data_IF_828853423156
#
_entry.id   IF_828853423156
#
_cell.length_a   1.000
_cell.length_b   1.000
_cell.length_c   1.000
_cell.angle_alpha   90.00
_cell.angle_beta   90.00
_cell.angle_gamma   90.00
#
_symmetry.space_group_name_H-M   'P 1'
#
loop_
_entity.id
_entity.type
_entity.pdbx_description
1 polymer ?
#
# COMPACT_ATOMS: atom_id res chain seq x y z
N UNK A 1 -22.51 7.00 -0.35
CA UNK A 1 -21.56 7.43 -1.80
C UNK A 1 -21.96 6.17 -2.56
N UNK A 2 -21.97 4.92 -2.17
CA UNK A 2 -21.62 3.08 -2.85
C UNK A 2 -22.93 2.99 -3.40
N UNK A 3 -23.82 3.14 -2.26
CA UNK A 3 -25.35 2.28 -1.74
C UNK A 3 -26.53 2.98 -2.55
N UNK A 4 -26.55 4.48 -1.60
CA UNK A 4 -27.64 5.25 -1.60
C UNK A 4 -28.22 5.43 -3.24
N UNK A 5 -29.17 5.12 -3.38
CA UNK A 5 -30.10 4.91 -4.75
C UNK A 5 -30.50 6.88 -4.92
N UNK A 6 -30.56 7.48 -3.78
CA UNK A 6 -30.42 8.61 -3.74
C UNK A 6 -29.28 9.78 -4.25
N UNK A 7 -29.51 9.96 -5.50
CA UNK A 7 -28.32 10.71 -6.19
C UNK A 7 -27.86 12.44 -5.49
N UNK A 8 -29.25 13.22 -4.77
CA UNK A 8 -28.98 14.13 -3.99
C UNK A 8 -28.46 13.62 -2.97
N UNK A 9 -28.26 12.97 -2.03
CA UNK A 9 -28.06 12.53 -1.02
C UNK A 9 -26.92 11.98 -0.87
N UNK A 10 -26.57 11.35 -2.25
CA UNK A 10 -24.61 11.01 -2.79
C UNK A 10 -23.98 12.51 -2.81
N UNK A 11 -24.52 13.77 -3.42
CA UNK A 11 -24.21 14.85 -3.40
C UNK A 11 -23.87 15.36 -2.56
N UNK A 12 -25.45 15.92 -1.83
CA UNK A 12 -24.71 16.50 -0.30
C UNK A 12 -23.37 15.42 0.49
N UNK A 13 -23.29 14.26 0.36
CA UNK A 13 -22.57 13.81 1.45
C UNK A 13 -21.25 13.96 0.35
N UNK A 14 -21.02 13.87 -0.52
CA UNK A 14 -19.78 13.99 -1.24
C UNK A 14 -19.07 15.52 -1.03
N UNK A 15 -19.95 16.62 -1.29
CA UNK A 15 -19.48 17.72 -1.04
C UNK A 15 -19.53 18.22 0.53
N UNK A 16 -20.11 17.67 1.50
CA UNK A 16 -19.67 18.21 2.93
C UNK A 16 -18.27 17.06 3.05
N UNK A 17 -18.23 15.89 2.91
CA UNK A 17 -17.06 15.51 2.80
C UNK A 17 -15.53 16.01 2.45
N UNK A 18 -15.57 16.94 0.72
CA UNK A 18 -14.54 17.15 0.06
C UNK A 18 -14.45 18.74 0.26
N UNK A 19 -15.37 19.33 1.25
CA UNK A 19 -15.35 21.01 1.55
C UNK A 19 -14.97 20.65 3.09
N UNK A 20 -14.59 20.08 3.84
CA UNK A 20 -14.10 19.66 5.47
C UNK A 20 -12.76 20.83 5.68
N UNK A 21 -12.91 21.79 6.42
CA UNK A 21 -12.16 22.60 6.54
C UNK A 21 -11.71 23.73 5.62
N UNK A 22 -12.66 23.96 4.81
CA UNK A 22 -12.94 24.41 3.68
C UNK A 22 -14.06 25.86 3.79
N UNK A 23 -14.24 26.32 4.94
CA UNK A 23 -15.27 27.04 5.36
C UNK A 23 -15.82 28.74 5.46
N UNK A 24 -14.56 28.98 5.33
CA UNK A 24 -14.55 30.76 5.80
C UNK A 24 -14.95 30.68 6.96
N UNK A 25 -14.61 29.80 8.49
CA UNK A 25 -14.77 29.67 9.65
C UNK A 25 -13.97 29.05 10.73
N UNK A 26 -13.81 29.09 11.93
CA UNK A 26 -12.92 28.58 12.97
C UNK A 26 -11.94 27.54 12.70
N UNK A 27 -12.75 26.96 12.02
CA UNK A 27 -12.39 25.17 11.56
C UNK A 27 -11.82 24.95 9.91
N UNK A 28 -11.34 26.59 9.28
CA UNK A 28 -10.76 26.81 8.34
C UNK A 28 -9.14 26.62 7.91
N UNK A 29 -8.80 25.33 7.09
CA UNK A 29 -7.35 25.33 7.35
C UNK A 29 -6.52 25.75 6.08
N UNK A 30 -7.59 26.55 5.01
CA UNK A 30 -6.71 26.81 4.00
C UNK A 30 -5.20 28.15 4.40
N UNK A 31 -5.42 29.14 5.42
CA UNK A 31 -4.51 29.41 5.89
C UNK A 31 -3.50 28.63 6.72
N UNK A 32 -3.95 28.00 7.53
CA UNK A 32 -2.81 26.61 8.30
C UNK A 32 -2.31 26.07 6.74
N UNK A 33 -2.74 25.47 5.75
CA UNK A 33 -2.02 24.97 4.49
C UNK A 33 -0.92 25.62 4.07
N UNK A 34 -1.11 27.26 3.72
CA UNK A 34 -0.02 28.48 3.19
C UNK A 34 0.55 28.49 4.36
N UNK A 35 0.41 28.58 5.50
CA UNK A 35 1.59 28.81 6.33
C UNK A 35 2.51 27.76 6.79
N UNK A 36 2.07 25.94 6.73
CA UNK A 36 3.15 25.22 7.03
C UNK A 36 3.71 25.07 5.74
N UNK A 37 3.13 25.20 4.63
CA UNK A 37 4.13 25.16 2.92
C UNK A 37 5.30 26.66 3.46
N UNK A 38 4.86 27.51 3.43
CA UNK A 38 5.91 28.55 3.87
C UNK A 38 7.12 28.29 4.74
N UNK A 39 6.67 27.89 5.88
CA UNK A 39 7.18 27.46 7.32
C UNK A 39 8.04 26.25 6.67
N UNK A 40 7.78 25.60 6.01
CA UNK A 40 8.26 24.45 5.30
C UNK A 40 9.69 24.81 4.71
N UNK A 41 9.05 25.74 3.11
CA UNK A 41 9.67 26.72 2.34
C UNK A 41 10.85 27.29 3.25
N UNK A 42 10.56 27.88 4.37
CA UNK A 42 11.65 28.94 5.37
C UNK A 42 12.75 27.87 5.89
N UNK A 43 12.53 26.98 6.64
CA UNK A 43 12.74 25.23 7.15
C UNK A 43 14.16 25.22 6.13
N UNK A 44 13.38 24.68 4.77
CA UNK A 44 14.58 24.24 3.72
C UNK A 44 15.57 25.16 3.16
N UNK A 45 15.46 26.47 3.05
CA UNK A 45 16.19 27.25 3.15
C UNK A 45 17.40 27.65 4.06
N UNK A 46 16.74 27.39 5.45
CA UNK A 46 17.65 27.58 6.53
C UNK A 46 18.82 26.56 6.57
N UNK A 47 18.56 24.98 5.84
CA UNK A 47 19.07 24.13 5.74
C UNK A 47 20.07 24.07 4.65
N UNK A 48 19.58 24.96 3.66
CA UNK A 48 20.74 25.49 2.74
C UNK A 48 19.70 24.72 1.07
N UNK A 49 18.79 23.91 1.31
CA UNK A 49 17.64 23.80 0.23
C UNK A 49 17.09 24.52 -0.24
N UNK A 50 16.82 24.19 -1.40
CA UNK A 50 15.82 25.42 -2.46
C UNK A 50 14.15 25.18 -2.61
N UNK A 51 14.04 23.96 -2.10
CA UNK A 51 12.42 23.29 -1.75
C UNK A 51 12.73 22.29 -0.70
N UNK A 52 11.14 22.57 0.20
CA UNK A 52 11.48 21.15 1.22
C UNK A 52 11.12 20.08 0.46
N UNK A 53 10.88 19.72 -0.91
CA UNK A 53 10.99 18.36 -1.55
C UNK A 53 12.44 17.95 -1.68
N UNK A 54 13.32 18.96 -1.95
CA UNK A 54 15.05 18.63 -2.21
C UNK A 54 15.34 18.08 -0.51
N UNK A 55 14.72 18.64 0.96
CA UNK A 55 15.23 18.64 1.99
C UNK A 55 15.10 17.07 2.45
N UNK A 56 13.57 17.03 2.13
CA UNK A 56 13.02 15.03 2.32
C UNK A 56 13.32 14.10 1.36
N UNK A 57 14.02 14.80 0.34
CA UNK A 57 14.02 13.89 -0.56
C UNK A 57 15.45 13.08 -0.66
N UNK A 58 16.75 13.63 0.09
CA UNK A 58 17.84 13.50 0.00
C UNK A 58 17.87 11.97 0.90
N UNK A 59 17.23 11.74 1.99
CA UNK A 59 17.16 10.14 2.61
C UNK A 59 16.08 9.61 2.32
N UNK A 60 15.87 9.54 1.13
CA UNK A 60 14.78 9.00 0.23
C UNK A 60 15.46 8.24 -1.01
N UNK A 61 14.83 6.91 -1.28
CA UNK A 61 15.02 6.06 -2.46
C UNK A 61 15.24 6.77 -3.92
N UNK A 62 14.14 7.87 -3.87
CA UNK A 62 13.90 8.88 -5.34
C UNK A 62 15.38 9.54 -5.04
N UNK A 63 16.03 9.91 -3.99
CA UNK A 63 16.64 11.28 -4.01
C UNK A 63 16.89 12.47 -4.49
N UNK A 64 15.52 12.77 -5.46
CA UNK A 64 15.59 14.04 -6.33
C UNK A 64 14.18 14.27 -6.45
N UNK A 65 13.88 15.41 -6.73
CA UNK A 65 12.50 15.53 -6.92
C UNK A 65 11.87 15.68 -8.34
N UNK A 66 13.12 15.97 -9.03
CA UNK A 66 12.84 15.45 -10.49
C UNK A 66 13.05 14.08 -10.76
N UNK A 67 13.45 13.19 -10.25
CA UNK A 67 12.67 11.78 -10.40
C UNK A 67 11.54 11.44 -9.80
N UNK A 68 11.09 12.10 -8.89
CA UNK A 68 9.74 12.12 -8.59
C UNK A 68 8.81 12.44 -9.73
N UNK A 69 8.97 13.65 -10.26
CA UNK A 69 8.48 14.28 -11.03
C UNK A 69 7.74 13.68 -12.40
N UNK A 70 9.40 12.73 -12.80
CA UNK A 70 9.74 11.93 -14.09
C UNK A 70 8.70 10.43 -13.68
N UNK A 71 9.37 10.30 -12.32
CA UNK A 71 7.82 8.78 -12.09
C UNK A 71 6.47 9.15 -12.48
N UNK A 72 6.36 10.07 -11.44
CA UNK A 72 4.34 11.04 -11.67
C UNK A 72 4.16 11.09 -13.37
N UNK A 73 4.60 12.12 -13.52
CA UNK A 73 4.04 12.21 -14.89
C UNK A 73 4.14 11.01 -15.79
N UNK A 74 5.39 10.08 -16.21
CA UNK A 74 5.40 9.31 -17.27
C UNK A 74 4.12 8.12 -16.59
N UNK A 75 3.71 7.66 -15.01
CA UNK A 75 2.88 7.04 -14.92
C UNK A 75 0.95 7.75 -15.30
N UNK A 76 1.08 8.96 -14.70
CA UNK A 76 -0.16 9.71 -15.01
C UNK A 76 -0.37 9.65 -16.73
N UNK A 77 1.07 9.59 -17.67
CA UNK A 77 0.31 9.43 -19.19
C UNK A 77 -0.72 8.45 -19.53
N UNK A 78 -0.14 7.39 -19.05
CA UNK A 78 -0.64 5.64 -19.00
C UNK A 78 -1.85 5.89 -18.59
N UNK A 79 -1.76 6.07 -17.18
CA UNK A 79 -2.44 5.72 -16.35
C UNK A 79 -4.26 6.58 -16.71
N UNK A 80 -4.03 7.89 -16.88
CA UNK A 80 -5.21 8.21 -18.12
C UNK A 80 -5.96 7.71 -19.05
N UNK A 81 -5.22 7.61 -19.92
CA UNK A 81 -5.56 6.63 -21.17
C UNK A 81 -6.77 5.56 -20.58
N UNK A 82 -6.22 5.12 -19.64
CA UNK A 82 -6.93 3.44 -19.12
C UNK A 82 -8.03 4.21 -18.92
N UNK A 83 -7.94 5.22 -17.41
CA UNK A 83 -8.79 6.07 -16.56
C UNK A 83 -10.29 6.66 -17.57
N UNK A 84 -9.99 7.08 -19.02
CA UNK A 84 -10.61 7.77 -19.70
C UNK A 84 -11.58 6.31 -20.68
N UNK A 85 -10.83 5.45 -20.37
CA UNK A 85 -11.59 4.66 -21.12
C UNK A 85 -12.71 3.63 -20.01
N UNK A 86 -12.10 4.06 -18.33
CA UNK A 86 -13.19 3.55 -16.96
C UNK A 86 -14.40 4.46 -17.26
N UNK A 87 -13.81 5.98 -17.34
CA UNK A 87 -15.04 6.64 -17.59
C UNK A 87 -16.03 6.52 -18.83
N UNK A 88 -15.56 6.10 -19.96
CA UNK A 88 -16.23 6.02 -21.17
C UNK A 88 -16.98 4.64 -20.65
N UNK A 89 -16.64 3.58 -20.27
CA UNK A 89 -17.34 2.22 -19.93
C UNK A 89 -18.70 2.58 -18.57
N UNK A 90 -18.08 3.51 -17.86
CA UNK A 90 -19.50 4.00 -16.46
C UNK A 90 -20.02 4.72 -16.94
N UNK A 91 -19.93 5.64 -17.79
CA UNK A 91 -20.51 6.27 -19.03
C UNK A 91 -22.23 5.60 -19.54
N UNK A 92 -21.52 4.96 -20.33
CA UNK A 92 -21.85 4.08 -21.06
C UNK A 92 -23.11 3.00 -19.85
N UNK A 93 -22.55 2.34 -19.16
CA UNK A 93 -23.82 1.72 -18.49
C UNK A 93 -24.73 1.97 -17.39
N UNK A 94 -23.87 3.91 -17.10
CA UNK A 94 -24.90 4.36 -16.09
C UNK A 94 -26.52 4.87 -17.33
N UNK A 95 -26.06 5.03 -18.47
CA UNK A 95 -26.73 5.20 -19.39
C UNK A 95 -27.99 6.77 -18.74
N UNK A 96 -27.35 7.62 -18.48
CA UNK A 96 -27.74 9.03 -18.08
C UNK A 96 -27.13 10.00 -19.17
N UNK A 97 -28.45 10.48 -19.22
CA UNK A 97 -28.09 11.80 -20.00
C UNK A 97 -27.77 13.30 -19.84
N UNK A 98 -26.88 13.27 -18.26
CA UNK A 98 -26.52 13.89 -17.32
C UNK A 98 -24.74 13.47 -17.62
N UNK A 99 -23.39 14.30 -17.85
CA UNK A 99 -22.36 13.56 -17.22
C UNK A 99 -22.28 13.38 -15.82
N UNK A 100 -21.26 12.36 -15.60
CA UNK A 100 -21.12 11.20 -14.31
C UNK A 100 -20.64 12.79 -13.93
N UNK A 101 -20.56 12.48 -12.12
CA UNK A 101 -19.85 13.68 -11.44
C UNK A 101 -19.15 12.81 -10.42
N UNK A 102 -18.44 13.52 -9.57
CA UNK A 102 -17.47 12.38 -8.52
C UNK A 102 -18.43 12.07 -7.51
N UNK A 103 -19.61 12.43 -7.35
CA UNK A 103 -20.65 11.66 -6.20
C UNK A 103 -20.86 10.41 -6.95
N UNK A 104 -21.23 10.19 -8.24
CA UNK A 104 -22.00 9.36 -9.05
C UNK A 104 -21.12 8.03 -9.21
N UNK A 105 -19.58 8.24 -9.30
CA UNK A 105 -18.80 7.46 -10.01
C UNK A 105 -18.92 5.94 -9.19
N UNK A 106 -18.86 5.64 -7.95
CA UNK A 106 -18.56 4.71 -6.55
C UNK A 106 -20.00 3.83 -6.97
N UNK A 107 -21.05 4.67 -6.96
CA UNK A 107 -22.45 3.79 -6.85
C UNK A 107 -22.58 3.07 -8.42
N UNK A 108 -22.15 3.80 -9.59
CA UNK A 108 -22.08 3.44 -10.83
C UNK A 108 -21.60 2.20 -10.90
N UNK A 109 -20.11 2.26 -10.45
CA UNK A 109 -19.13 1.30 -10.56
C UNK A 109 -18.97 -0.09 -9.84
N UNK A 110 -19.89 0.05 -8.54
CA UNK A 110 -20.34 -1.14 -7.57
C UNK A 110 -21.49 -1.86 -8.59
N UNK A 111 -22.28 -1.14 -9.16
CA UNK A 111 -23.50 -2.27 -9.92
C UNK A 111 -22.57 -2.50 -10.95
N UNK A 112 -22.05 -2.04 -12.05
CA UNK A 112 -20.98 -2.39 -12.99
C UNK A 112 -20.02 -3.72 -12.65
N UNK A 113 -19.81 -3.17 -11.21
CA UNK A 113 -18.73 -4.70 -11.09
C UNK A 113 -19.34 -5.73 -10.72
N UNK A 114 -20.75 -5.65 -9.94
CA UNK A 114 -21.63 -6.97 -9.28
C UNK A 114 -22.21 -7.44 -10.75
N UNK A 115 -22.96 -6.33 -11.78
CA UNK A 115 -22.81 -7.17 -13.31
C UNK A 115 -21.41 -7.94 -13.67
N UNK A 116 -20.59 -7.56 -14.09
CA UNK A 116 -18.82 -7.90 -14.83
C UNK A 116 -18.92 -9.50 -14.10
N UNK A 117 -18.66 -9.29 -12.98
CA UNK A 117 -17.92 -10.24 -12.03
C UNK A 117 -18.82 -11.07 -11.52
N UNK A 118 -20.05 -10.85 -11.08
CA UNK A 118 -20.94 -11.62 -9.96
C UNK A 118 -20.35 -11.84 -8.83
N UNK A 119 -19.39 -11.54 -8.27
CA UNK A 119 -18.53 -11.93 -7.46
C UNK A 119 -19.54 -10.92 -6.07
N UNK A 120 -19.59 -12.01 -5.07
CA UNK A 120 -20.53 -11.97 -3.87
C UNK A 120 -18.88 -12.30 -2.94
N UNK A 121 -18.93 -11.57 -2.35
CA UNK A 121 -17.79 -11.75 -1.45
C UNK A 121 -18.24 -12.63 -0.15
N UNK A 122 -19.76 -13.00 -0.08
CA UNK A 122 -20.17 -14.01 0.92
C UNK A 122 -19.90 -15.71 0.51
N UNK A 123 -19.60 -15.63 -0.89
CA UNK A 123 -19.27 -17.08 -2.07
C UNK A 123 -17.63 -17.14 -2.04
N UNK A 124 -16.71 -16.72 -1.35
CA UNK A 124 -15.48 -16.25 -1.47
C UNK A 124 -14.77 -16.69 0.05
N UNK A 125 -15.74 -15.57 0.93
CA UNK A 125 -15.41 -15.42 2.15
C UNK A 125 -15.08 -17.07 2.86
N UNK A 126 -16.27 -17.68 2.51
CA UNK A 126 -15.63 -19.45 3.21
C UNK A 126 -14.76 -20.16 3.07
N UNK A 127 -13.26 -19.60 1.95
CA UNK A 127 -12.55 -20.00 1.58
C UNK A 127 -11.01 -19.42 2.15
N UNK A 128 -11.59 -18.51 3.27
CA UNK A 128 -10.28 -17.32 3.67
C UNK A 128 -10.79 -17.61 5.40
N UNK A 129 -10.90 -19.25 5.83
CA UNK A 129 -10.79 -19.14 7.51
C UNK A 129 -9.35 -18.58 8.25
N UNK A 130 -9.20 -17.94 8.63
CA UNK A 130 -8.43 -17.41 9.52
C UNK A 130 -7.57 -18.34 9.70
N UNK A 131 -7.68 -19.56 10.31
CA UNK A 131 -6.73 -20.54 10.82
C UNK A 131 -5.58 -21.26 9.78
N UNK A 132 -6.90 -21.18 8.67
CA UNK A 132 -6.07 -21.67 7.19
C UNK A 132 -5.17 -20.52 6.50
N UNK A 133 -5.53 -19.66 6.79
CA UNK A 133 -4.83 -18.22 6.28
C UNK A 133 -3.47 -18.08 6.67
N UNK A 134 -3.36 -18.28 8.03
CA UNK A 134 -2.02 -18.61 8.99
C UNK A 134 -1.14 -19.48 8.47
N UNK A 135 -1.72 -20.59 8.33
CA UNK A 135 -1.46 -22.08 8.18
C UNK A 135 -0.56 -21.56 6.87
N UNK A 136 -1.16 -21.30 5.55
CA UNK A 136 -0.72 -21.09 4.34
C UNK A 136 0.44 -19.87 4.41
N UNK A 137 0.16 -18.41 5.34
CA UNK A 137 1.10 -17.72 5.28
C UNK A 137 2.44 -17.77 6.00
N UNK A 138 2.78 -19.07 7.01
CA UNK A 138 3.67 -19.81 7.40
C UNK A 138 4.13 -20.87 6.55
N UNK A 139 3.62 -20.96 5.73
CA UNK A 139 3.96 -22.72 4.82
C UNK A 139 4.75 -21.62 3.29
N UNK A 140 4.37 -20.50 3.45
CA UNK A 140 4.59 -19.52 2.24
C UNK A 140 6.31 -19.46 2.64
N UNK A 141 5.93 -18.59 4.22
CA UNK A 141 7.48 -18.50 4.39
C UNK A 141 8.61 -19.82 4.78
N UNK A 142 7.96 -20.48 4.96
CA UNK A 142 8.62 -21.40 5.14
C UNK A 142 9.46 -22.14 4.02
N UNK A 143 8.75 -22.33 2.88
CA UNK A 143 9.03 -22.39 1.85
C UNK A 143 10.19 -21.51 0.94
N UNK A 144 9.65 -20.27 1.09
CA UNK A 144 10.49 -19.15 1.11
C UNK A 144 12.47 -19.34 1.82
N UNK A 145 11.89 -19.10 3.26
CA UNK A 145 13.15 -18.63 3.61
C UNK A 145 13.56 -19.83 4.92
N UNK A 146 12.96 -21.07 5.07
CA UNK A 146 13.08 -21.69 5.87
C UNK A 146 12.61 -21.68 7.12
N UNK A 147 11.94 -20.96 7.64
CA UNK A 147 11.46 -20.39 8.85
C UNK A 147 10.38 -20.92 9.46
N UNK A 148 10.16 -21.47 10.95
CA UNK A 148 9.17 -22.60 11.15
C UNK A 148 8.49 -21.54 12.64
N UNK A 149 7.47 -21.43 12.83
CA UNK A 149 6.79 -20.99 13.71
C UNK A 149 6.09 -21.62 15.12
N UNK A 150 6.79 -22.17 16.44
CA UNK A 150 6.16 -22.48 16.96
C UNK A 150 4.94 -21.65 18.50
N UNK A 151 4.38 -22.23 18.42
CA UNK A 151 3.07 -21.52 19.23
C UNK A 151 3.52 -21.46 20.69
N UNK A 152 3.72 -20.29 21.62
CA UNK A 152 4.24 -20.69 23.24
C UNK A 152 3.63 -19.65 24.52
N UNK A 153 2.88 -20.53 24.79
CA UNK A 153 1.75 -20.10 26.21
C UNK A 153 2.73 -19.48 26.81
N UNK A 154 3.84 -19.90 26.83
CA UNK A 154 4.61 -19.21 28.00
C UNK A 154 5.25 -17.78 28.20
N UNK A 155 5.28 -17.31 27.43
CA UNK A 155 5.06 -16.34 26.34
C UNK A 155 4.35 -15.32 26.79
N UNK A 156 4.62 -14.51 27.85
CA UNK A 156 3.56 -13.38 28.49
C UNK A 156 3.41 -12.50 27.64
N UNK A 157 1.61 -12.65 26.93
CA UNK A 157 0.44 -11.59 26.26
C UNK A 157 0.57 -10.48 26.54
N UNK A 158 0.07 -9.51 26.42
CA UNK A 158 -0.44 -8.31 26.49
C UNK A 158 -2.05 -8.16 26.56
N UNK A 159 -3.04 -9.16 25.92
CA UNK A 159 -4.24 -9.39 25.74
C UNK A 159 -4.29 -10.74 25.18
N UNK A 160 -5.34 -11.42 26.18
CA UNK A 160 -5.49 -12.75 26.05
C UNK A 160 -5.68 -13.02 24.74
N UNK A 161 -6.21 -12.86 23.95
CA UNK A 161 -6.16 -12.87 22.22
C UNK A 161 -5.17 -12.83 21.74
N UNK A 162 -4.14 -12.62 21.96
CA UNK A 162 -2.80 -12.31 21.40
C UNK A 162 -2.27 -13.86 21.49
N UNK A 163 -1.96 -14.26 20.81
CA UNK A 163 -0.78 -15.49 20.07
C UNK A 163 0.65 -15.22 19.49
N UNK A 164 1.67 -15.44 21.00
CA UNK A 164 3.00 -15.56 20.80
C UNK A 164 3.11 -16.53 20.13
N UNK A 165 4.40 -16.17 18.96
CA UNK A 165 5.33 -17.49 18.20
C UNK A 165 6.44 -17.33 18.44
N UNK A 166 7.43 -18.39 18.84
CA UNK A 166 9.09 -18.76 18.75
C UNK A 166 8.80 -18.89 17.55
N UNK A 167 9.46 -17.62 16.42
CA UNK A 167 10.31 -18.15 15.06
C UNK A 167 11.70 -18.65 15.22
N UNK A 168 11.94 -19.59 14.31
CA UNK A 168 12.92 -20.41 14.17
C UNK A 168 13.60 -20.04 12.91
N UNK A 169 14.99 -20.15 12.27
CA UNK A 169 15.43 -20.29 11.33
C UNK A 169 15.46 -22.07 11.07
N UNK A 170 16.25 -22.53 10.04
CA UNK A 170 16.19 -23.73 9.37
C UNK A 170 17.47 -24.39 10.07
N UNK A 171 18.13 -23.94 10.93
CA UNK A 171 18.91 -24.39 11.86
C UNK A 171 18.39 -24.91 13.49
N UNK A 172 17.28 -24.58 13.34
CA UNK A 172 16.29 -24.42 14.70
C UNK A 172 16.97 -23.49 15.65
N UNK A 173 17.32 -22.42 15.15
CA UNK A 173 18.08 -21.26 16.18
C UNK A 173 16.57 -20.29 16.48
N UNK A 174 16.47 -19.72 17.46
CA UNK A 174 15.45 -19.03 17.73
C UNK A 174 15.73 -17.42 17.16
N UNK A 175 14.83 -16.85 16.07
CA UNK A 175 15.51 -15.79 15.20
C UNK A 175 14.78 -14.33 15.90
N UNK A 176 13.05 -14.86 16.53
CA UNK A 176 12.42 -13.65 16.66
C UNK A 176 11.17 -14.18 17.43
N UNK A 177 10.52 -13.83 18.12
CA UNK A 177 8.93 -14.00 18.92
C UNK A 177 8.16 -13.12 18.00
N UNK A 178 7.02 -13.58 17.35
CA UNK A 178 6.10 -12.85 16.93
C UNK A 178 4.72 -12.97 17.59
N UNK A 179 4.23 -11.81 17.89
CA UNK A 179 2.91 -11.99 18.55
C UNK A 179 1.62 -11.54 17.66
N UNK A 180 0.76 -11.95 17.37
CA UNK A 180 -0.06 -12.33 16.25
C UNK A 180 -1.82 -11.71 17.21
N UNK A 181 -2.29 -10.31 17.04
CA UNK A 181 -3.19 -9.59 17.36
C UNK A 181 -4.24 -9.32 16.42
N UNK A 182 -5.37 -10.32 16.23
CA UNK A 182 -6.17 -10.34 15.32
C UNK A 182 -7.64 -9.35 15.04
N UNK A 183 -8.09 -9.79 16.41
CA UNK A 183 -9.50 -8.99 16.82
C UNK A 183 -9.69 -7.56 17.39
N UNK A 184 -10.55 -6.95 16.72
CA UNK A 184 -11.15 -5.84 16.94
C UNK A 184 -11.72 -5.98 17.97
N UNK A 185 -11.49 -4.50 18.89
CA UNK A 185 -12.01 -4.60 20.48
C UNK A 185 -12.45 -2.54 20.91
N UNK A 186 -12.60 -2.37 21.57
CA UNK A 186 -12.65 -1.06 22.36
C UNK A 186 -12.10 -0.39 22.19
N UNK A 187 -10.66 -1.35 22.78
CA UNK A 187 -9.65 -0.73 23.54
C UNK A 187 -8.31 -0.72 22.16
N UNK A 188 -8.64 -0.89 21.35
CA UNK A 188 -7.70 -1.21 19.74
C UNK A 188 -8.44 -0.27 18.73
N UNK A 189 -7.41 0.68 18.15
CA UNK A 189 -7.33 1.32 17.60
C UNK A 189 -7.93 0.72 15.84
N UNK A 190 -8.84 1.36 15.11
CA UNK A 190 -8.92 0.34 13.83
C UNK A 190 -7.76 0.18 12.91
N UNK A 191 -7.91 -0.36 11.76
CA UNK A 191 -6.93 -0.26 10.62
C UNK A 191 -6.07 -1.62 11.20
N UNK A 192 -4.50 -2.07 10.08
CA UNK A 192 -3.60 -3.10 10.56
C UNK A 192 -2.67 -1.85 10.69
N UNK A 193 -1.41 -2.93 11.28
CA UNK A 193 -0.24 -2.36 11.24
C UNK A 193 0.89 -3.34 12.14
N UNK A 194 2.16 -3.55 11.98
CA UNK A 194 3.34 -4.29 12.48
C UNK A 194 3.74 -2.89 13.12
N UNK A 195 4.57 -3.53 14.43
CA UNK A 195 5.35 -2.60 15.23
C UNK A 195 6.22 -4.04 15.90
N UNK A 196 7.34 -3.32 16.74
CA UNK A 196 8.12 -4.22 17.45
C UNK A 196 8.37 -3.32 18.94
N UNK A 197 8.13 -4.35 19.80
CA UNK A 197 8.59 -4.22 21.25
C UNK A 197 10.05 -4.29 21.81
N UNK A 198 10.82 -4.54 20.77
CA UNK A 198 12.33 -4.75 20.94
C UNK A 198 12.58 -4.94 19.21
N UNK A 199 13.62 -3.96 18.67
CA UNK A 199 14.27 -3.96 17.48
C UNK A 199 15.59 -5.10 17.19
N UNK A 200 15.92 -5.86 16.25
CA UNK A 200 17.08 -6.47 16.30
C UNK A 200 18.56 -5.53 16.44
N UNK A 201 19.36 -6.25 16.69
CA UNK A 201 20.74 -5.48 17.12
C UNK A 201 21.87 -6.29 17.73
N UNK A 202 22.95 -5.85 17.00
CA UNK A 202 24.65 -6.58 17.88
C UNK A 202 24.37 -5.93 19.19
N UNK A 203 24.41 -6.64 20.34
CA UNK A 203 25.08 -5.68 21.70
C UNK A 203 26.55 -5.65 21.81
N UNK A 204 27.08 -4.78 22.94
CA UNK A 204 28.79 -4.65 23.00
C UNK A 204 29.33 -5.64 22.75
N UNK A 205 28.49 -6.83 23.62
CA UNK A 205 29.70 -8.53 23.41
C UNK A 205 29.16 -9.04 22.26
N UNK A 206 28.86 -8.51 21.44
CA UNK A 206 29.21 -9.32 19.81
C UNK A 206 27.65 -10.27 19.63
N UNK A 207 26.67 -10.28 20.47
CA UNK A 207 25.71 -11.20 20.82
C UNK A 207 24.38 -10.11 19.83
N UNK A 208 23.90 -11.19 19.07
CA UNK A 208 22.68 -10.84 17.93
C UNK A 208 21.66 -10.99 18.97
N UNK A 209 21.03 -9.30 19.24
CA UNK A 209 19.43 -9.74 20.34
C UNK A 209 18.36 -9.57 18.99
N UNK A 210 17.65 -10.88 19.06
CA UNK A 210 16.58 -11.22 18.44
C UNK A 210 15.19 -10.30 18.73
N UNK A 211 14.73 -9.98 17.64
CA UNK A 211 13.09 -8.94 17.88
C UNK A 211 12.37 -9.68 17.84
N UNK A 212 11.28 -8.35 18.49
CA UNK A 212 10.44 -9.12 19.68
C UNK A 212 8.73 -7.68 18.34
N UNK A 213 8.11 -9.09 17.89
CA UNK A 213 7.25 -8.35 16.44
C UNK A 213 6.09 -8.44 17.16
N UNK A 214 5.48 -7.73 16.50
CA UNK A 214 3.76 -7.43 16.82
C UNK A 214 3.36 -6.88 15.60
N UNK A 215 2.15 -8.41 15.19
CA UNK A 215 1.42 -7.75 13.83
C UNK A 215 -0.18 -7.54 14.38
N UNK A 216 -1.01 -6.41 14.37
CA UNK A 216 -1.96 -6.25 14.79
C UNK A 216 -3.20 -5.68 13.72
N UNK A 217 -4.12 -6.91 13.56
CA UNK A 217 -5.55 -6.78 12.80
C UNK A 217 -6.25 -6.49 13.63
N UNK A 218 -7.60 -6.22 12.49
CA UNK A 218 -8.61 -6.27 13.15
C UNK A 218 -9.90 -6.54 12.56
N UNK A 219 -10.02 -8.03 12.71
CA UNK A 219 -11.07 -9.10 12.41
C UNK A 219 -12.22 -9.10 12.89
N UNK A 220 -13.56 -9.40 12.88
CA UNK A 220 -14.91 -9.39 13.33
C UNK A 220 -13.79 -11.05 14.36
N UNK A 221 -14.21 -11.32 15.87
CA UNK A 221 -14.24 -12.61 16.16
C UNK A 221 -14.84 -13.43 15.93
N UNK A 222 -14.32 -15.19 15.95
CA UNK A 222 -15.57 -15.80 15.92
C UNK A 222 -16.75 -15.75 16.54
N UNK A 223 -17.61 -16.56 16.22
CA UNK A 223 -18.75 -16.68 16.72
C UNK A 223 -18.94 -18.63 16.94
N UNK A 224 -20.08 -18.92 18.10
CA UNK A 224 -20.14 -20.12 18.76
C UNK A 224 -20.09 -21.12 17.27
N UNK A 225 -20.87 -20.65 16.02
CA UNK A 225 -21.68 -21.24 15.25
C UNK A 225 -20.56 -21.02 13.85
N UNK A 226 -19.47 -20.09 13.93
CA UNK A 226 -18.17 -19.74 12.93
C UNK A 226 -17.21 -19.41 13.18
N UNK A 227 -16.51 -19.99 12.21
CA UNK A 227 -15.03 -18.98 12.82
C UNK A 227 -14.63 -17.91 11.69
N UNK A 228 -13.42 -17.27 11.87
CA UNK A 228 -13.29 -16.09 11.66
C UNK A 228 -12.99 -16.66 10.32
N UNK A 229 -13.69 -16.00 9.05
CA UNK A 229 -13.83 -15.54 8.05
C UNK A 229 -13.17 -14.33 7.37
N UNK A 230 -12.65 -14.54 6.54
CA UNK A 230 -11.60 -12.96 5.75
C UNK A 230 -12.64 -13.01 4.78
N UNK A 231 -12.33 -11.45 4.13
CA UNK A 231 -12.23 -11.06 3.16
C UNK A 231 -11.38 -11.29 2.14
N UNK A 232 -11.56 -11.06 0.36
CA UNK A 232 -10.16 -11.16 0.16
C UNK A 232 -9.05 -10.05 0.42
N UNK A 233 -10.01 -9.41 0.84
CA UNK A 233 -9.00 -8.15 1.27
C UNK A 233 -8.31 -7.78 2.40
N UNK A 234 -8.90 -8.54 3.68
CA UNK A 234 -8.40 -8.70 4.77
C UNK A 234 -7.25 -9.51 4.58
N UNK A 235 -7.52 -10.83 3.55
CA UNK A 235 -6.50 -11.85 3.83
C UNK A 235 -5.27 -11.23 3.19
N UNK A 236 -5.37 -10.09 1.81
CA UNK A 236 -4.27 -9.11 1.62
C UNK A 236 -3.46 -8.66 2.50
N UNK A 237 -4.63 -8.11 3.31
CA UNK A 237 -4.33 -7.10 4.62
C UNK A 237 -3.27 -7.97 5.17
N UNK A 238 -3.43 -9.40 6.12
CA UNK A 238 -2.67 -10.08 6.59
C UNK A 238 -1.08 -10.43 5.89
N UNK A 239 -1.06 -10.39 4.29
CA UNK A 239 0.03 -10.71 4.04
C UNK A 239 0.95 -9.42 3.81
N UNK A 240 0.46 -8.28 3.87
CA UNK A 240 1.26 -6.92 3.93
C UNK A 240 1.89 -6.76 4.94
N UNK A 241 0.68 -6.98 6.13
CA UNK A 241 1.51 -6.92 7.39
C UNK A 241 2.48 -8.00 7.60
N UNK A 242 2.25 -9.17 7.29
CA UNK A 242 3.36 -10.19 7.41
C UNK A 242 4.82 -9.85 6.64
N UNK A 243 4.97 -9.32 5.60
CA UNK A 243 6.41 -8.80 4.86
C UNK A 243 6.22 -7.86 5.64
N UNK A 244 6.08 -6.42 6.44
CA UNK A 244 6.64 -5.56 7.37
C UNK A 244 7.24 -6.83 8.77
N UNK A 245 6.49 -7.68 9.17
CA UNK A 245 6.64 -8.67 10.21
C UNK A 245 8.32 -9.55 9.86
N UNK A 246 8.48 -9.95 8.41
CA UNK A 246 9.51 -10.48 8.24
C UNK A 246 10.78 -9.39 7.54
N UNK A 247 10.43 -8.16 7.42
CA UNK A 247 11.55 -6.99 7.63
C UNK A 247 12.07 -6.94 9.09
N UNK A 248 11.17 -6.98 9.88
CA UNK A 248 11.58 -6.73 11.08
C UNK A 248 12.19 -8.15 12.06
N UNK A 249 11.66 -9.20 11.53
CA UNK A 249 12.32 -10.79 12.25
C UNK A 249 13.88 -11.32 11.46
N UNK A 250 13.99 -10.57 10.54
CA UNK A 250 15.13 -11.27 9.25
C UNK A 250 16.28 -9.90 9.59
N UNK A 251 15.95 -9.08 10.23
CA UNK A 251 17.27 -7.99 10.24
C UNK A 251 18.32 -8.38 10.66
N UNK A 252 19.60 -8.15 10.37
CA UNK A 252 20.48 -8.33 10.78
C UNK A 252 21.91 -7.40 10.58
N UNK A 253 21.28 -5.92 11.58
CA UNK A 253 22.26 -5.10 11.35
C UNK A 253 23.16 -5.27 12.65
N UNK A 254 23.99 -4.40 12.93
CA UNK A 254 25.11 -3.92 14.20
C UNK A 254 23.96 -2.89 14.85
N UNK A 255 23.41 -1.34 14.80
CA UNK A 255 22.66 -0.47 15.16
C UNK A 255 21.66 -0.91 14.84
N UNK A 256 20.61 -0.57 16.53
CA UNK A 256 19.18 -0.54 16.52
C UNK A 256 18.52 0.24 15.77
N UNK A 257 19.15 1.67 15.57
CA UNK A 257 18.60 2.58 14.94
C UNK A 257 18.28 2.04 13.40
N UNK A 258 18.81 1.14 13.05
CA UNK A 258 18.69 0.93 11.51
C UNK A 258 18.05 -0.03 11.41
N UNK A 259 17.29 -0.87 12.55
CA UNK A 259 17.22 -1.73 12.18
C UNK A 259 15.36 -2.23 11.75
N UNK A 260 15.58 -3.54 11.04
CA UNK A 260 13.91 -4.08 10.68
C UNK A 260 13.56 -2.63 9.53
N UNK A 261 12.54 -2.40 10.18
CA UNK A 261 11.54 -1.20 8.78
C UNK A 261 12.00 0.40 9.39
N UNK A 262 13.54 0.70 9.93
CA UNK A 262 13.79 1.70 10.01
C UNK A 262 14.96 1.88 8.65
N UNK A 263 13.81 2.22 7.40
CA UNK A 263 13.96 2.88 6.14
C UNK A 263 13.61 3.18 5.37
N UNK A 264 13.98 4.50 4.41
CA UNK A 264 13.35 5.36 3.93
C UNK A 264 11.61 4.81 3.68
N UNK A 265 10.82 5.45 3.53
CA UNK A 265 9.30 5.34 3.65
C UNK A 265 8.86 5.04 2.00
N UNK A 266 9.67 5.37 1.25
CA UNK A 266 9.53 5.19 -0.28
C UNK A 266 10.49 3.97 -0.47
N UNK A 267 10.73 2.97 0.48
CA UNK A 267 11.11 1.57 0.65
C UNK A 267 10.54 0.74 1.49
N UNK A 268 10.01 1.57 2.65
CA UNK A 268 9.47 0.55 3.76
C UNK A 268 8.04 -0.33 3.39
N UNK A 269 7.51 -0.36 2.57
CA UNK A 269 6.61 -0.85 1.48
C UNK A 269 6.49 -1.97 0.68
N UNK A 270 7.97 -1.96 0.04
CA UNK A 270 8.22 -2.88 -0.68
C UNK A 270 8.07 -4.48 -0.11
N UNK A 271 8.61 -4.70 1.21
CA UNK A 271 8.30 -5.85 1.98
C UNK A 271 7.12 -6.29 2.17
N UNK A 272 6.29 -4.78 2.65
CA UNK A 272 4.75 -5.42 2.77
C UNK A 272 3.88 -5.96 1.40
N UNK A 273 4.44 -5.13 0.39
CA UNK A 273 3.39 -4.68 -0.96
C UNK A 273 3.57 -6.21 -1.48
N UNK A 274 5.41 -6.62 -1.55
CA UNK A 274 5.54 -7.76 -2.23
C UNK A 274 4.92 -8.93 -2.12
N UNK A 275 4.71 -8.86 -0.51
CA UNK A 275 4.05 -10.40 0.25
C UNK A 275 2.05 -9.98 -0.40
N UNK A 276 1.11 -9.46 -0.46
CA UNK A 276 0.57 -9.23 -1.26
C UNK A 276 0.13 -10.08 -2.81
N UNK A 277 0.90 -10.39 -3.56
CA UNK A 277 0.95 -10.59 -4.93
C UNK A 277 0.80 -12.06 -5.04
N UNK A 278 1.21 -12.86 -3.88
CA UNK A 278 0.74 -14.22 -3.74
C UNK A 278 -0.76 -14.16 -3.58
N UNK A 279 -1.15 -13.45 -2.75
CA UNK A 279 -2.59 -13.48 -3.05
C UNK A 279 -3.78 -13.96 -3.80
N UNK A 280 -3.31 -13.76 -5.38
CA UNK A 280 -3.91 -14.00 -6.84
C UNK A 280 -3.10 -15.61 -7.30
N UNK A 281 -1.80 -16.27 -6.66
CA UNK A 281 -1.35 -17.06 -7.07
C UNK A 281 -1.83 -18.45 -6.40
N UNK A 282 -2.29 -18.77 -7.67
CA UNK A 282 -3.14 -20.49 -7.30
C UNK A 282 -2.44 -21.62 -6.69
N UNK A 283 -1.16 -21.33 -7.64
CA UNK A 283 -0.02 -22.26 -6.24
C UNK A 283 -0.03 -21.92 -4.49
N UNK A 284 -0.14 -20.73 -4.64
CA UNK A 284 0.11 -20.13 -2.85
C UNK A 284 -1.71 -20.63 -2.36
N UNK A 285 -2.50 -19.93 -2.83
CA UNK A 285 -4.41 -20.41 -3.03
C UNK A 285 -4.12 -22.15 -1.95
N UNK A 286 -3.51 -22.62 -3.28
CA UNK A 286 -4.07 -24.57 -3.02
C UNK A 286 -3.24 -24.69 -1.64
N UNK A 287 -2.45 -23.75 -0.94
CA UNK A 287 -2.13 -24.77 0.12
C UNK A 287 -3.07 -24.41 1.32
N UNK A 288 -3.91 -23.45 1.34
CA UNK A 288 -4.91 -23.58 2.39
C UNK A 288 -6.77 -22.84 1.97
N UNK A 289 -6.85 -22.37 0.97
CA UNK A 289 -7.92 -21.92 0.54
C UNK A 289 -9.09 -22.90 0.43
N UNK A 290 -9.35 -23.29 1.40
CA UNK A 290 -10.61 -24.81 1.41
C UNK A 290 -11.43 -23.75 2.10
N UNK A 291 -12.82 -24.22 1.46
CA UNK A 291 -13.78 -23.92 2.40
C UNK A 291 -14.20 -24.71 3.55
N UNK A 292 -14.71 -23.79 4.55
CA UNK A 292 -14.35 -23.97 5.86
C UNK A 292 -15.25 -25.03 6.57
N UNK A 293 -16.77 -25.25 5.30
CA UNK A 293 -17.25 -26.74 5.95
C UNK A 293 -17.24 -27.87 5.68
N UNK A 294 -16.64 -28.02 4.31
CA UNK A 294 -16.69 -29.16 3.35
C UNK A 294 -15.46 -29.57 3.11
N UNK A 295 -14.68 -28.77 3.05
CA UNK A 295 -13.07 -28.54 3.14
C UNK A 295 -12.51 -28.15 1.03
N UNK A 296 -13.50 -28.14 0.43
CA UNK A 296 -13.77 -28.23 -1.19
C UNK A 296 -12.59 -26.69 -1.07
N UNK A 297 -11.62 -27.11 -2.42
CA UNK A 297 -10.60 -26.44 -3.08
C UNK A 297 -11.06 -24.96 -3.03
N UNK A 298 -10.94 -23.93 -3.36
CA UNK A 298 -11.26 -22.46 -3.71
C UNK A 298 -11.36 -22.98 -5.54
N UNK A 299 -12.02 -22.89 -6.30
CA UNK A 299 -12.50 -22.99 -8.05
C UNK A 299 -11.67 -21.77 -8.50
N UNK A 300 -10.78 -22.28 -9.34
CA UNK A 300 -9.91 -21.34 -10.14
C UNK A 300 -10.88 -20.19 -10.81
N UNK A 301 -12.23 -20.77 -11.41
CA UNK A 301 -12.68 -19.21 -11.54
C UNK A 301 -13.67 -18.34 -10.48
N UNK A 302 -13.25 -18.85 -9.35
CA UNK A 302 -13.39 -17.85 -7.71
C UNK A 302 -11.95 -16.77 -8.08
N UNK A 303 -10.89 -17.60 -8.40
CA UNK A 303 -9.48 -16.90 -7.94
C UNK A 303 -9.17 -15.39 -9.52
N UNK A 304 -9.55 -16.22 -10.95
CA UNK A 304 -9.82 -15.07 -12.33
C UNK A 304 -10.70 -14.06 -12.14
N UNK A 305 -12.10 -14.26 -11.62
CA UNK A 305 -12.69 -13.78 -10.80
C UNK A 305 -12.29 -12.36 -9.70
N UNK A 306 -11.74 -12.37 -8.67
CA UNK A 306 -10.95 -11.72 -7.97
C UNK A 306 -9.80 -10.59 -8.77
N UNK A 307 -9.04 -11.56 -9.49
CA UNK A 307 -7.85 -10.81 -10.15
C UNK A 307 -8.70 -9.91 -10.86
N UNK A 308 -9.19 -9.94 -12.16
CA UNK A 308 -10.33 -9.32 -12.67
C UNK A 308 -11.37 -8.21 -12.31
N UNK A 309 -11.09 -8.49 -11.05
CA UNK A 309 -12.16 -7.46 -10.19
C UNK A 309 -11.13 -7.14 -9.35
N UNK A 310 -9.73 -6.96 -9.07
CA UNK A 310 -8.55 -5.86 -8.54
C UNK A 310 -8.12 -5.29 -9.84
N UNK A 311 -8.37 -5.66 -11.19
CA UNK A 311 -8.39 -4.64 -12.36
C UNK A 311 -9.31 -3.75 -12.10
N UNK A 312 -10.48 -4.01 -11.76
CA UNK A 312 -11.73 -3.10 -12.65
C UNK A 312 -11.86 -1.66 -12.23
N UNK A 313 -11.66 -0.76 -13.32
CA UNK A 313 -10.96 0.77 -12.80
C UNK A 313 -9.74 0.87 -12.79
N UNK A 314 -8.63 0.33 -12.46
CA UNK A 314 -7.56 -0.05 -11.82
C UNK A 314 -7.04 1.68 -12.63
N UNK A 315 -7.24 2.09 -14.04
CA UNK A 315 -6.99 3.06 -14.49
C UNK A 315 -7.47 4.80 -13.56
N UNK A 316 -9.05 5.01 -13.64
CA UNK A 316 -9.53 5.54 -12.98
C UNK A 316 -9.03 5.69 -11.36
N UNK A 317 -8.71 4.66 -10.48
CA UNK A 317 -8.27 4.28 -9.04
C UNK A 317 -6.89 4.32 -9.32
N UNK A 318 -6.14 4.70 -10.31
CA UNK A 318 -4.20 4.91 -10.53
C UNK A 318 -4.23 6.51 -10.46
N UNK A 319 -5.30 6.80 -11.16
CA UNK A 319 -5.03 8.79 -11.82
C UNK A 319 -5.88 8.88 -10.20
N UNK A 320 -6.28 8.80 -9.60
CA UNK A 320 -6.58 9.59 -8.64
C UNK A 320 -5.52 9.37 -7.48
N UNK A 321 -4.48 8.28 -7.13
CA UNK A 321 -3.65 8.17 -6.38
C UNK A 321 -2.45 9.17 -6.97
N UNK A 322 -2.34 9.14 -8.10
CA UNK A 322 -1.42 10.29 -8.77
C UNK A 322 -1.78 11.66 -8.48
N UNK A 323 -2.79 11.89 -8.45
CA UNK A 323 -3.34 12.89 -8.10
C UNK A 323 -3.35 13.51 -6.60
N UNK A 324 -2.84 12.50 -5.89
CA UNK A 324 -2.17 13.32 -4.95
C UNK A 324 -0.81 12.93 -4.66
N UNK A 325 -0.02 12.22 -5.13
CA UNK A 325 1.32 12.81 -5.01
C UNK A 325 1.33 13.71 -5.87
N UNK A 326 1.11 14.46 -7.07
CA UNK A 326 1.27 15.22 -7.72
C UNK A 326 0.90 16.77 -6.79
N UNK A 327 -0.41 16.51 -6.21
CA UNK A 327 -0.77 17.94 -5.54
C UNK A 327 0.28 18.11 -3.82
N UNK A 328 0.58 16.46 -3.59
CA UNK A 328 1.74 16.57 -2.06
C UNK A 328 3.02 17.32 -3.20
N UNK A 329 3.77 16.81 -3.89
CA UNK A 329 4.76 17.48 -4.61
C UNK A 329 4.79 18.50 -4.83
N UNK A 330 3.54 18.93 -5.42
CA UNK A 330 2.96 20.86 -5.47
C UNK A 330 3.26 21.66 -5.07
N UNK A 331 3.19 21.07 -3.93
CA UNK A 331 2.87 21.89 -2.43
C UNK A 331 4.33 21.87 -1.72
N UNK A 332 5.17 20.73 -2.04
CA UNK A 332 6.37 21.12 -1.72
C UNK A 332 8.05 21.17 -2.93
N UNK A 333 7.30 21.79 -3.62
CA UNK A 333 8.79 21.98 -4.71
C UNK A 333 8.21 23.19 -5.20
N UNK A 334 7.96 24.36 -4.31
CA UNK A 334 7.52 25.75 -4.08
C UNK A 334 8.75 26.12 -3.93
N UNK A 335 9.43 27.64 -4.66
CA UNK A 335 10.57 27.96 -4.43
C UNK A 335 10.05 29.76 -4.07
N UNK A 336 9.53 29.74 -3.58
CA UNK A 336 8.89 31.08 -3.58
C UNK A 336 7.69 31.54 -2.26
N UNK A 337 7.80 32.09 -1.32
CA UNK A 337 6.52 32.12 -0.36
C UNK A 337 5.13 32.84 -1.37
N UNK A 338 4.26 31.66 -0.59
CA UNK A 338 2.57 31.37 -1.37
C UNK A 338 2.11 32.50 -0.65
N UNK A 339 1.41 33.57 -1.27
CA UNK A 339 0.51 34.37 -0.80
C UNK A 339 -0.91 33.97 -1.94
N UNK A 340 -0.97 33.21 -3.19
CA UNK A 340 -2.08 32.63 -3.94
C UNK A 340 -2.66 31.52 -3.03
N UNK A 341 -4.51 31.81 -3.18
CA UNK A 341 -5.44 30.76 -2.16
C UNK A 341 -4.80 29.73 -2.74
N UNK A 342 -5.48 28.79 -1.88
CA UNK A 342 -5.27 27.07 -1.85
C UNK A 342 -6.06 26.41 -2.98
N UNK A 343 -7.24 26.78 -3.49
CA UNK A 343 -8.26 26.42 -4.17
C UNK A 343 -7.04 26.61 -5.63
N UNK A 344 -6.58 27.54 -6.02
CA UNK A 344 -5.43 28.07 -7.27
C UNK A 344 -4.42 27.12 -7.38
N UNK A 345 -4.04 26.73 -6.45
CA UNK A 345 -2.79 26.25 -6.66
C UNK A 345 -3.38 24.48 -6.86
N UNK A 346 -4.41 24.14 -6.26
CA UNK A 346 -4.45 22.53 -5.73
C UNK A 346 -5.41 22.39 -7.20
N UNK A 347 -5.86 23.78 -7.96
CA UNK A 347 -6.81 22.97 -9.17
C UNK A 347 -5.83 23.31 -10.10
N UNK A 348 -4.96 24.04 -10.51
CA UNK A 348 -3.71 24.05 -10.96
C UNK A 348 -2.91 22.61 -11.40
N UNK A 349 -2.19 22.18 -10.47
CA UNK A 349 -1.86 20.90 -9.97
C UNK A 349 -2.25 19.75 -10.17
N UNK A 350 -3.77 20.11 -9.89
CA UNK A 350 -4.60 18.28 -10.26
C UNK A 350 -5.34 18.53 -11.64
N UNK A 351 -4.96 19.69 -12.57
CA UNK A 351 -5.80 19.98 -14.06
C UNK A 351 -5.84 18.19 -14.88
N UNK A 352 -4.58 18.11 -14.66
CA UNK A 352 -3.88 17.17 -15.82
C UNK A 352 -4.71 15.40 -15.52
N UNK A 353 -4.78 15.23 -14.35
CA UNK A 353 -5.37 13.96 -13.92
C UNK A 353 -7.09 14.38 -13.34
N UNK A 354 -7.56 15.76 -13.06
CA UNK A 354 -9.16 15.73 -12.82
C UNK A 354 -9.91 15.07 -14.22
N UNK A 355 -10.97 13.98 -14.33
CA UNK A 355 -11.38 13.42 -15.23
C UNK A 355 -13.08 13.59 -15.19
N UNK A 356 -13.56 13.89 -13.99
CA UNK A 356 -14.48 13.98 -14.11
C UNK A 356 -14.98 15.71 -13.96
N UNK A 357 -16.27 16.74 -13.86
CA UNK A 357 -16.47 18.06 -13.82
C UNK A 357 -15.72 18.28 -12.28
N UNK A 358 -15.06 19.15 -12.18
CA UNK A 358 -15.00 19.96 -10.75
C UNK A 358 -15.91 20.47 -10.28
N UNK A 359 -16.27 20.41 -8.71
CA UNK A 359 -17.22 20.65 -8.02
C UNK A 359 -16.71 21.56 -7.31
N UNK A 360 -17.21 22.76 -7.54
CA UNK A 360 -16.96 24.02 -6.63
C UNK A 360 -17.43 23.97 -5.15
N UNK A 361 -16.05 24.71 -4.00
CA UNK A 361 -15.73 24.42 -2.83
C UNK A 361 -15.47 23.27 -2.09
N UNK A 362 -14.88 22.14 -3.22
CA UNK A 362 -14.51 21.14 -2.96
C UNK A 362 -12.62 20.84 -2.87
N UNK A 363 -12.32 21.40 -2.27
CA UNK A 363 -10.59 21.48 -1.82
C UNK A 363 -9.77 20.74 -0.90
N UNK A 364 -9.45 19.51 -1.22
CA UNK A 364 -8.84 18.76 -0.69
C UNK A 364 -7.95 18.76 0.38
N UNK A 365 -6.51 19.72 0.02
CA UNK A 365 -5.91 19.99 0.68
C UNK A 365 -6.02 20.44 1.73
N UNK A 366 -7.14 21.04 2.40
CA UNK A 366 -7.34 21.53 3.42
C UNK A 366 -8.15 20.38 4.65
N UNK A 367 -7.74 19.19 4.09
CA UNK A 367 -8.24 18.00 4.44
C UNK A 367 -7.35 16.98 4.28
N UNK A 368 -5.95 17.03 3.54
CA UNK A 368 -4.94 16.08 3.39
C UNK A 368 -4.10 15.93 4.55
N UNK A 369 -4.43 14.93 5.52
CA UNK A 369 -3.97 15.29 6.79
C UNK A 369 -2.49 14.73 6.70
N UNK A 370 -2.62 13.51 5.91
CA UNK A 370 -1.20 12.95 5.44
C UNK A 370 0.00 13.80 5.61
N UNK A 371 0.22 14.80 4.47
CA UNK A 371 0.98 15.99 4.24
C UNK A 371 0.97 17.10 4.96
N UNK A 372 0.02 17.71 5.65
CA UNK A 372 -0.26 18.37 6.65
C UNK A 372 -0.61 18.04 7.85
N UNK A 373 -0.83 17.03 8.94
CA UNK A 373 -0.71 16.68 10.07
C UNK A 373 -0.33 15.31 10.09
N UNK A 374 0.70 14.73 9.13
CA UNK A 374 1.42 13.11 9.04
C UNK A 374 2.80 13.62 8.68
N UNK A 375 3.09 12.51 8.42
CA UNK A 375 4.55 12.89 8.09
C UNK A 375 5.21 12.42 6.71
N UNK A 376 3.87 12.52 5.57
CA UNK A 376 4.26 12.13 4.30
C UNK A 376 4.59 13.72 3.50
N UNK A 377 4.38 14.16 4.17
CA UNK A 377 4.96 15.58 3.01
C UNK A 377 6.05 15.51 2.44
N UNK A 378 6.25 15.48 1.10
CA UNK A 378 7.01 15.12 0.06
C UNK A 378 7.01 13.46 -0.57
N UNK A 379 6.12 13.21 -0.08
CA UNK A 379 6.17 11.91 0.23
C UNK A 379 5.27 10.59 -0.02
N UNK A 380 4.05 11.37 -0.26
CA UNK A 380 2.65 10.50 -0.47
C UNK A 380 3.03 9.84 -1.94
N UNK A 381 3.79 10.11 -2.80
CA UNK A 381 4.66 9.70 -3.87
C UNK A 381 4.69 8.38 -3.70
N UNK A 382 5.26 7.65 -2.40
CA UNK A 382 6.19 6.67 -2.00
C UNK A 382 4.89 5.31 -2.01
N UNK A 383 3.75 6.10 -1.73
CA UNK A 383 2.77 4.60 -2.34
C UNK A 383 2.40 4.16 -3.75
N UNK A 384 2.79 5.19 -4.60
CA UNK A 384 2.89 4.50 -5.61
C UNK A 384 4.22 4.10 -6.28
N UNK A 385 5.43 4.45 -5.80
CA UNK A 385 6.80 4.19 -5.94
C UNK A 385 6.80 2.54 -5.36
N UNK A 386 6.67 2.59 -4.01
CA UNK A 386 6.13 0.99 -3.80
C UNK A 386 5.86 -0.13 -4.09
N UNK A 387 4.45 0.36 -4.91
CA UNK A 387 3.65 -0.11 -5.77
C UNK A 387 4.57 -1.22 -7.08
N UNK A 388 5.53 0.08 -7.65
CA UNK A 388 6.17 -0.45 -8.94
C UNK A 388 6.78 -1.39 -8.82
N UNK A 389 7.90 -1.12 -7.44
CA UNK A 389 8.92 -1.78 -6.82
C UNK A 389 8.68 -3.08 -6.60
N UNK A 390 7.50 -3.29 -5.77
CA UNK A 390 6.98 -4.33 -5.44
C UNK A 390 6.06 -5.52 -6.98
N UNK A 391 5.82 -4.79 -7.76
CA UNK A 391 5.62 -5.24 -9.12
C UNK A 391 6.97 -5.97 -9.65
N UNK A 392 7.85 -5.23 -9.78
CA UNK A 392 9.08 -5.74 -10.80
C UNK A 392 10.25 -6.76 -10.22
N UNK A 393 9.83 -6.60 -8.49
CA UNK A 393 10.52 -7.66 -7.63
C UNK A 393 9.87 -8.81 -7.56
N UNK A 394 8.76 -8.84 -7.32
CA UNK A 394 7.46 -10.38 -7.74
C UNK A 394 7.41 -10.93 -9.36
N UNK A 395 8.11 -9.51 -10.17
CA UNK A 395 8.16 -10.65 -11.37
C UNK A 395 9.22 -11.54 -11.66
N UNK A 396 10.09 -11.14 -10.81
CA UNK A 396 11.98 -11.83 -10.92
C UNK A 396 11.26 -13.23 -10.00
N UNK A 397 10.13 -13.19 -9.43
CA UNK A 397 10.03 -14.35 -8.54
C UNK A 397 8.61 -15.51 -9.61
N UNK A 398 7.91 -14.42 -10.67
CA UNK A 398 6.93 -14.77 -11.47
C UNK A 398 7.63 -15.95 -12.37
N UNK A 399 9.00 -15.34 -12.76
CA UNK A 399 10.35 -15.79 -14.21
C UNK A 399 10.40 -17.21 -13.69
N UNK A 400 10.78 -17.05 -12.24
CA UNK A 400 12.20 -18.10 -11.49
C UNK A 400 10.82 -19.30 -10.92
N UNK A 401 9.51 -18.62 -10.48
CA UNK A 401 8.81 -19.85 -10.03
C UNK A 401 8.46 -19.19 -8.42
N UNK A 402 7.40 -18.67 -8.41
CA UNK A 402 6.70 -18.18 -7.23
C UNK A 402 7.09 -19.02 -5.70
N UNK A 403 7.84 -19.95 -5.79
CA UNK A 403 8.63 -20.51 -4.39
C UNK A 403 10.34 -20.62 -4.60
N UNK A 404 10.39 -19.58 -5.53
CA UNK A 404 11.86 -20.16 -6.03
C UNK A 404 13.20 -19.62 -4.61
N UNK A 405 13.49 -20.86 -4.07
CA UNK A 405 14.38 -20.48 -2.93
C UNK A 405 15.61 -19.56 -3.48
N UNK A 406 16.42 -19.74 -4.46
CA UNK A 406 17.24 -18.77 -4.79
C UNK A 406 16.93 -17.08 -5.14
N UNK A 407 15.75 -17.07 -5.50
CA UNK A 407 15.07 -15.47 -5.74
C UNK A 407 14.92 -15.06 -4.04
N UNK A 408 14.29 -16.07 -3.67
CA UNK A 408 13.70 -15.57 -2.25
C UNK A 408 15.18 -15.20 -1.57
N UNK A 409 16.45 -16.28 -1.05
CA UNK A 409 17.25 -16.17 -0.48
C UNK A 409 17.99 -14.50 -1.11
N UNK A 410 18.16 -14.09 -1.86
CA UNK A 410 18.60 -12.83 -2.39
C UNK A 410 17.57 -11.68 -2.06
N UNK A 411 16.42 -12.14 -2.03
CA UNK A 411 15.74 -10.78 -1.98
C UNK A 411 16.23 -11.01 0.21
N UNK A 412 16.02 -12.02 0.72
CA UNK A 412 16.44 -11.98 2.40
C UNK A 412 17.74 -11.07 2.21
N UNK A 413 19.13 -11.48 1.68
CA UNK A 413 20.33 -11.26 1.86
C UNK A 413 20.92 -9.80 1.54
N UNK A 414 19.61 -9.50 0.67
CA UNK A 414 19.61 -8.00 0.11
C UNK A 414 18.51 -6.49 0.38
N UNK A 415 17.50 -7.54 0.94
CA UNK A 415 15.98 -6.07 1.53
C UNK A 415 16.28 -6.31 3.04
N UNK A 416 15.53 -7.94 3.26
CA UNK A 416 15.22 -8.22 4.38
C UNK A 416 15.83 -8.05 5.74
N UNK A 417 17.52 -8.67 5.03
CA UNK A 417 18.31 -8.57 6.44
C UNK A 417 19.02 -6.95 6.69
N UNK A 418 18.91 -6.00 5.83
CA UNK A 418 19.17 -4.93 5.64
C UNK A 418 18.76 -3.98 6.42
N UNK A 419 17.78 -3.72 6.80
CA UNK A 419 17.00 -2.50 7.41
C UNK A 419 17.69 -1.34 6.57
N UNK A 420 17.47 -0.19 7.45
CA UNK A 420 18.80 0.99 6.89
C UNK A 420 20.36 0.98 6.94
N UNK A 421 20.72 -0.03 6.94
CA UNK A 421 22.06 -0.26 6.91
C UNK A 421 23.07 0.54 5.59
N UNK A 422 22.49 0.47 4.63
CA UNK A 422 22.74 0.92 3.02
C UNK A 422 21.77 1.11 2.27
N UNK A 423 22.10 1.74 0.69
CA UNK A 423 21.13 2.62 0.12
C UNK A 423 20.17 1.87 -0.67
N UNK A 424 18.67 2.23 0.20
CA UNK A 424 18.00 1.52 -0.75
C UNK A 424 18.10 0.88 -2.30
N UNK A 425 18.61 1.96 -3.02
CA UNK A 425 18.46 1.72 -4.59
C UNK A 425 19.73 0.50 -4.98
N UNK A 426 20.81 0.88 -4.18
CA UNK A 426 21.66 -0.11 -4.36
C UNK A 426 21.16 -1.71 -4.07
N UNK A 427 20.70 -1.72 -2.90
CA UNK A 427 20.22 -2.76 -2.07
C UNK A 427 19.20 -3.59 -3.15
N UNK A 428 18.43 -2.67 -3.90
CA UNK A 428 17.31 -3.05 -4.75
C UNK A 428 18.19 -3.75 -6.06
N UNK A 429 19.45 -3.03 -6.64
CA UNK A 429 20.11 -3.47 -7.69
C UNK A 429 20.20 -4.92 -7.52
N UNK A 430 21.04 -4.87 -6.50
CA UNK A 430 22.02 -6.25 -5.99
C UNK A 430 21.08 -7.26 -6.04
N UNK A 431 19.87 -6.82 -5.27
CA UNK A 431 18.80 -8.22 -5.62
C UNK A 431 18.46 -8.36 -6.81
N UNK A 432 17.95 -7.36 -7.71
CA UNK A 432 16.97 -7.04 -9.26
C UNK A 432 17.78 -7.81 -10.44
N UNK A 433 19.27 -7.34 -10.43
CA UNK A 433 20.13 -6.93 -11.05
C UNK A 433 19.57 -5.78 -11.90
N UNK A 434 18.91 -5.21 -11.72
CA UNK A 434 18.64 -3.76 -11.97
C UNK A 434 17.46 -2.40 -11.61
N UNK A 435 17.42 -1.76 -12.05
CA UNK A 435 16.82 -0.70 -11.38
C UNK A 435 15.64 -1.12 -11.56
N UNK A 436 14.67 -0.92 -10.93
CA UNK A 436 13.12 -1.24 -11.35
C UNK A 436 12.33 -0.71 -12.45
N UNK A 437 11.62 -0.76 -13.11
CA UNK A 437 10.60 -0.62 -14.01
C UNK A 437 9.19 -0.82 -14.05
N UNK A 438 8.64 -0.30 -14.81
CA UNK A 438 7.08 0.20 -14.63
C UNK A 438 6.02 -1.00 -15.23
N UNK A 439 6.77 -2.16 -15.94
CA UNK A 439 6.37 -2.81 -17.00
C UNK A 439 5.95 -4.22 -16.18
N UNK A 440 6.03 -4.72 -15.13
CA UNK A 440 5.59 -5.72 -14.33
C UNK A 440 4.24 -4.57 -13.69
N UNK A 441 4.59 -3.44 -13.02
CA UNK A 441 2.85 -3.07 -12.34
C UNK A 441 1.85 -2.61 -13.46
N UNK A 442 2.55 -2.30 -14.73
CA UNK A 442 1.51 -2.04 -15.56
C UNK A 442 0.75 -3.17 -16.22
N UNK A 443 0.96 -4.45 -16.42
CA UNK A 443 1.41 -5.56 -16.69
C UNK A 443 0.08 -6.45 -15.32
N UNK A 444 0.71 -6.15 -14.06
CA UNK A 444 -0.22 -6.64 -12.76
C UNK A 444 -1.85 -5.60 -12.96
N UNK A 445 -1.33 -4.17 -13.01
CA UNK A 445 -2.74 -3.77 -13.08
C UNK A 445 -3.88 -3.62 -14.20
N UNK A 446 -3.28 -4.46 -15.28
CA UNK A 446 -4.30 -4.54 -16.70
C UNK A 446 -3.76 -2.80 -17.64
N UNK A 447 -2.34 -2.54 -17.32
CA UNK A 447 -2.78 -0.70 -17.87
C UNK A 447 -1.39 -1.24 -19.45
N UNK A 448 -0.96 -2.66 -19.75
CA UNK A 448 0.01 -2.57 -20.25
C UNK A 448 -0.53 -2.47 -22.16
N UNK A 449 -2.12 -3.59 -21.81
CA UNK A 449 -2.63 -3.69 -23.32
C UNK A 449 -3.75 -2.63 -24.18
N UNK A 450 -3.63 -1.09 -23.57
CA UNK A 450 -3.58 -0.36 -23.85
C UNK A 450 -3.05 0.23 -25.33
N UNK A 451 -3.92 0.67 -26.62
CA UNK A 451 -2.82 0.98 -27.62
C UNK A 451 -2.27 2.27 -27.63
N UNK A 452 -0.96 2.28 -27.07
CA UNK A 452 -0.05 3.04 -27.16
C UNK A 452 0.95 2.81 -26.24
N UNK A 453 2.19 2.68 -27.40
CA UNK A 453 3.50 1.74 -26.69
C UNK A 453 4.90 3.00 -26.88
N UNK A 454 4.96 3.78 -25.67
CA UNK A 454 5.83 5.00 -25.70
C UNK A 454 6.41 4.52 -24.30
N UNK A 455 7.56 3.88 -24.78
CA UNK A 455 9.10 3.73 -24.32
C UNK A 455 9.52 3.77 -22.96
N UNK A 456 9.49 2.25 -22.85
CA UNK A 456 10.06 1.70 -21.29
C UNK A 456 11.45 1.78 -21.73
N UNK A 457 12.02 2.78 -20.47
CA UNK A 457 12.70 3.44 -19.84
C UNK A 457 13.32 3.05 -18.62
N UNK A 458 14.06 3.37 -18.14
CA UNK A 458 14.33 2.76 -16.35
C UNK A 458 14.06 4.06 -15.70
N UNK A 459 14.04 3.85 -14.44
CA UNK A 459 12.86 5.05 -13.79
C UNK A 459 14.30 6.21 -13.34
N UNK A 460 15.22 6.28 -13.54
CA UNK A 460 16.26 7.41 -13.62
C UNK A 460 17.36 7.62 -14.89
N UNK A 461 17.30 8.49 -15.21
CA UNK A 461 17.94 9.66 -16.31
C UNK A 461 17.94 10.57 -16.11
#
# INVERSE_FOLDING_TARGET
MKYADNRSLREELYKAYNSRAFHSDNADNSNVVINIVNKRLELAKLLGYQTYADYVLETRMAEHKDSVWNFLHRLTAITKIAAENDLKELTTFAKTNRPLQAWDWSYYADKLKKQKFNLDDQLIKPYFELENVKKGIFELVRRLYGLQFSLDPNIPVYHKDVQAYQVKDENNQCIAVLYLDFYTRDTKRNGAWMTSFREQYINDKGENIIPLVSLVLNYNPPTPSQPTLLTYDEMKTFLHEFGHALHGMLSQVHYQSLSGTSVPRDFVELPSQIMENWASEKEFLSLFAKHYQNGDMIPDAYIEQLINANRFHAGYAGLRQLNYGILDMTWHSITTTVDEPVEVIESNATSNTTLLPTVEGCIFSTSFSHIFAGGYAAGYYGYKWAEVLDADAFALFKQNGIFDKKTAASFKEHILSKGGSDKPMDLYITFRGQRPTQEAFLKRSGLLDLPDSSKNKPLNK
#
